data_IF_482827825808
#
_entry.id   IF_482827825808
#
_cell.length_a   1.000
_cell.length_b   1.000
_cell.length_c   1.000
_cell.angle_alpha   90.00
_cell.angle_beta   90.00
_cell.angle_gamma   90.00
#
_symmetry.space_group_name_H-M   'P 1'
#
loop_
_entity.id
_entity.type
_entity.pdbx_description
1 polymer ?
#
# COMPACT_ATOMS: atom_id res chain seq x y z
N UNK A 1 33.61 18.19 16.64
CA UNK A 1 32.88 16.57 16.54
C UNK A 1 31.42 16.34 16.90
N UNK A 2 30.37 16.39 15.87
CA UNK A 2 29.01 16.87 16.32
C UNK A 2 28.46 16.02 16.92
N UNK A 3 27.53 15.85 18.12
CA UNK A 3 27.45 15.22 19.26
C UNK A 3 26.10 14.07 18.14
N UNK A 4 26.22 13.08 17.96
CA UNK A 4 25.58 12.50 17.19
C UNK A 4 24.61 12.07 18.27
N UNK A 5 22.95 12.75 17.96
CA UNK A 5 22.15 12.43 18.51
C UNK A 5 21.50 11.12 18.92
N UNK A 6 20.96 10.65 20.20
CA UNK A 6 21.06 9.17 20.70
C UNK A 6 19.28 8.68 19.57
N UNK A 7 19.71 7.81 19.17
CA UNK A 7 19.26 6.80 18.49
C UNK A 7 17.67 6.52 19.36
N UNK A 8 16.45 6.78 18.92
CA UNK A 8 15.10 6.68 20.18
C UNK A 8 14.91 5.20 20.27
N UNK A 9 15.07 4.60 21.29
CA UNK A 9 15.06 3.46 21.42
C UNK A 9 13.15 2.69 21.43
N UNK A 10 13.38 0.96 21.41
CA UNK A 10 12.39 0.22 21.06
C UNK A 10 12.59 -1.11 21.63
N UNK A 11 11.27 -1.70 22.35
CA UNK A 11 10.77 -2.52 22.75
C UNK A 11 9.98 -3.52 21.95
N UNK A 12 10.06 -4.47 21.25
CA UNK A 12 9.05 -5.19 20.56
C UNK A 12 8.69 -6.28 21.23
N UNK A 13 7.06 -5.64 21.82
CA UNK A 13 6.15 -7.06 22.66
C UNK A 13 5.09 -7.34 21.83
N UNK A 14 4.85 -8.67 21.06
CA UNK A 14 3.89 -9.08 20.74
C UNK A 14 2.87 -9.76 22.30
N UNK A 15 2.83 -9.58 23.35
CA UNK A 15 2.59 -10.98 24.08
C UNK A 15 1.90 -11.53 23.53
N UNK A 16 1.28 -12.46 23.74
CA UNK A 16 0.73 -14.09 23.58
C UNK A 16 0.37 -14.29 22.19
N UNK A 17 0.05 -13.57 21.57
CA UNK A 17 -0.26 -13.62 19.88
C UNK A 17 0.61 -14.79 19.18
N UNK A 18 0.20 -15.81 18.90
CA UNK A 18 0.67 -16.89 17.84
C UNK A 18 0.59 -16.78 16.93
N UNK A 19 -0.83 -15.40 16.22
CA UNK A 19 -1.12 -15.62 14.65
C UNK A 19 -1.98 -14.57 14.78
N UNK A 20 -1.99 -13.96 13.37
CA UNK A 20 -2.64 -13.46 12.96
C UNK A 20 -3.13 -13.68 11.78
N UNK A 21 -4.43 -13.12 11.17
CA UNK A 21 -5.85 -13.81 10.16
C UNK A 21 -4.68 -13.46 9.18
N UNK A 22 -5.25 -13.71 7.49
CA UNK A 22 -4.84 -13.09 6.67
C UNK A 22 -5.39 -11.87 6.18
N UNK A 23 -6.69 -11.50 6.52
CA UNK A 23 -7.06 -10.12 6.56
C UNK A 23 -6.59 -9.38 7.48
N UNK A 24 -6.41 -9.58 8.80
CA UNK A 24 -5.23 -8.74 9.69
C UNK A 24 -4.23 -8.42 9.33
N UNK A 25 -3.31 -9.66 8.82
CA UNK A 25 -2.49 -9.17 8.26
C UNK A 25 -2.54 -8.08 7.12
N UNK A 26 -3.29 -8.34 6.11
CA UNK A 26 -3.22 -7.45 5.19
C UNK A 26 -3.73 -6.14 5.55
N UNK A 27 -4.74 -5.90 6.86
CA UNK A 27 -5.12 -4.59 6.75
C UNK A 27 -4.43 -3.88 7.47
N UNK A 28 -3.08 -4.51 8.44
CA UNK A 28 -2.10 -3.83 9.37
C UNK A 28 -0.84 -2.93 7.88
N UNK A 29 -0.75 -3.99 7.03
CA UNK A 29 -0.27 -3.76 5.59
C UNK A 29 -0.75 -2.87 5.02
N UNK A 30 -2.24 -2.18 4.36
CA UNK A 30 -2.14 -1.36 4.07
C UNK A 30 -2.65 -0.02 4.82
N UNK A 31 -2.80 -0.23 6.20
CA UNK A 31 -2.55 1.01 7.24
C UNK A 31 -0.93 1.09 6.88
N UNK A 32 0.07 0.52 7.01
CA UNK A 32 1.39 0.81 6.71
C UNK A 32 1.86 1.43 5.72
N UNK A 33 1.38 1.30 4.32
CA UNK A 33 1.77 1.78 3.19
C UNK A 33 1.72 3.20 3.51
N UNK A 34 0.88 3.99 4.09
CA UNK A 34 1.02 5.80 4.40
C UNK A 34 1.93 6.19 5.26
N UNK A 35 3.08 5.08 5.69
CA UNK A 35 3.43 5.63 6.53
C UNK A 35 5.07 5.04 6.72
N UNK A 36 5.37 4.34 5.50
CA UNK A 36 6.42 3.94 4.92
C UNK A 36 7.79 4.33 4.59
N UNK A 37 8.70 4.60 6.13
CA UNK A 37 9.94 4.83 5.73
C UNK A 37 9.53 6.59 6.35
N UNK A 38 8.65 6.72 6.87
CA UNK A 38 8.20 8.09 7.41
C UNK A 38 7.77 8.24 8.66
N UNK A 39 6.67 7.20 9.29
CA UNK A 39 6.21 6.90 10.56
C UNK A 39 6.43 5.33 10.85
N UNK A 40 6.25 5.83 11.89
CA UNK A 40 6.58 4.33 13.22
C UNK A 40 5.47 3.83 13.68
N UNK A 41 5.68 2.31 14.70
CA UNK A 41 4.73 1.67 15.70
C UNK A 41 3.50 2.64 15.80
N UNK A 42 3.69 3.82 16.73
CA UNK A 42 2.63 4.74 17.41
C UNK A 42 1.95 5.09 16.66
N UNK A 43 2.02 5.33 15.35
CA UNK A 43 1.49 6.10 14.43
C UNK A 43 0.53 4.92 13.91
N UNK A 44 1.74 4.10 13.15
CA UNK A 44 0.63 2.98 12.44
C UNK A 44 -1.20 2.54 13.48
N UNK A 45 -0.70 2.36 15.05
CA UNK A 45 -1.76 1.90 15.94
C UNK A 45 -2.71 3.19 15.78
N UNK A 46 -2.34 4.37 15.58
CA UNK A 46 -3.40 5.57 15.57
C UNK A 46 -4.38 5.47 14.20
N UNK A 47 -3.71 5.35 13.36
CA UNK A 47 -4.29 5.01 12.35
C UNK A 47 -5.62 3.79 12.40
N UNK A 48 -5.08 2.64 12.37
CA UNK A 48 -5.81 1.18 12.97
C UNK A 48 -6.73 1.74 14.34
N UNK A 49 -6.41 2.28 15.40
CA UNK A 49 -7.28 2.79 16.12
C UNK A 49 -8.48 3.80 15.75
N UNK A 50 -8.41 4.45 14.87
CA UNK A 50 -9.46 5.40 14.22
C UNK A 50 -9.31 6.59 14.77
N UNK A 51 -8.06 7.33 15.23
CA UNK A 51 -8.06 8.51 16.41
C UNK A 51 -7.93 9.47 15.52
N UNK A 52 -8.68 10.35 16.38
CA UNK A 52 -8.74 11.54 15.60
C UNK A 52 -7.53 12.83 16.03
N UNK A 53 -6.29 12.00 16.12
CA UNK A 53 -5.23 12.92 16.90
C UNK A 53 -4.97 13.94 15.68
N UNK A 54 -4.10 15.60 16.12
CA UNK A 54 -4.04 16.06 15.22
C UNK A 54 -3.13 16.00 14.12
N UNK A 55 -1.92 14.96 14.45
CA UNK A 55 -1.21 14.34 12.80
C UNK A 55 -1.99 13.61 12.22
N UNK A 56 -2.88 12.59 12.60
CA UNK A 56 -3.01 11.71 11.62
C UNK A 56 -4.43 12.27 10.91
N UNK A 57 -4.80 13.02 11.05
CA UNK A 57 -5.65 14.21 10.49
C UNK A 57 -5.53 15.56 9.51
N UNK A 58 -4.25 15.92 9.94
CA UNK A 58 -3.38 16.92 9.00
C UNK A 58 -2.91 16.52 8.01
N UNK A 59 -2.03 14.91 7.99
CA UNK A 59 -1.62 14.35 6.86
C UNK A 59 -2.48 13.37 6.35
N UNK A 60 -3.94 13.46 6.68
CA UNK A 60 -4.72 12.83 5.97
C UNK A 60 -4.52 11.29 6.15
N UNK A 61 -4.20 10.76 7.17
CA UNK A 61 -4.14 9.36 6.86
C UNK A 61 -5.68 8.45 7.28
N UNK A 62 -6.69 9.57 7.93
CA UNK A 62 -7.63 9.30 8.52
C UNK A 62 -8.75 8.81 6.82
N UNK A 63 -8.06 9.07 5.71
CA UNK A 63 -8.42 8.46 4.27
C UNK A 63 -8.07 7.16 4.21
N UNK A 64 -7.14 6.50 4.98
CA UNK A 64 -6.49 5.38 4.70
C UNK A 64 -7.79 4.15 5.04
N UNK A 65 -8.07 3.55 3.86
CA UNK A 65 -8.75 1.93 3.81
C UNK A 65 -9.31 1.24 5.22
N UNK A 66 -8.22 1.02 6.02
CA UNK A 66 -7.79 0.76 6.86
C UNK A 66 -7.99 1.12 8.57
N UNK A 67 -8.26 2.87 8.16
CA UNK A 67 -8.79 3.58 9.28
C UNK A 67 -9.76 3.16 10.65
N UNK A 68 -9.49 2.82 11.96
CA UNK A 68 -10.50 2.21 12.28
C UNK A 68 -10.55 0.92 12.43
N UNK A 69 -9.87 0.25 11.64
CA UNK A 69 -11.01 -1.12 11.51
C UNK A 69 -10.57 -1.63 13.07
N UNK A 70 -9.59 -1.55 13.82
CA UNK A 70 -9.41 -1.62 15.01
C UNK A 70 -9.75 -0.90 16.22
N UNK A 71 -11.01 -0.22 15.61
CA UNK A 71 -11.76 0.91 16.68
C UNK A 71 -12.40 0.16 18.06
N UNK A 72 -12.50 -0.83 18.11
CA UNK A 72 -13.26 -2.11 19.81
C UNK A 72 -11.35 -2.34 20.32
N UNK A 73 -10.36 -2.58 19.83
CA UNK A 73 -9.04 -2.75 20.19
C UNK A 73 -8.45 -1.40 21.25
N UNK A 74 -7.77 -2.12 22.44
CA UNK A 74 -7.48 -0.78 22.89
C UNK A 74 -5.84 -0.49 22.16
N UNK A 75 -5.33 0.71 22.15
CA UNK A 75 -3.82 1.19 22.00
C UNK A 75 -2.69 0.24 21.82
N UNK A 76 -2.38 -0.93 23.13
CA UNK A 76 -1.68 -1.40 23.65
C UNK A 76 -2.35 -2.89 23.31
N UNK A 77 -3.55 -3.63 22.83
CA UNK A 77 -3.42 -4.50 21.85
C UNK A 77 -3.25 -4.42 19.94
N UNK A 78 -3.80 -3.15 20.07
CA UNK A 78 -3.08 -2.84 18.14
C UNK A 78 -1.45 -2.77 18.25
N UNK A 79 -0.70 -2.77 18.95
CA UNK A 79 0.75 -2.46 19.45
C UNK A 79 1.21 -3.71 19.38
N UNK A 80 1.01 -4.48 20.11
CA UNK A 80 1.17 -5.91 20.05
C UNK A 80 0.90 -6.65 18.73
N UNK A 81 -0.17 -6.47 18.05
CA UNK A 81 0.15 -6.77 17.07
C UNK A 81 0.89 -6.46 15.83
N UNK A 82 1.10 -5.08 15.80
CA UNK A 82 2.22 -4.45 15.27
C UNK A 82 3.39 -4.94 15.77
N UNK A 83 3.71 -5.36 16.91
CA UNK A 83 5.00 -5.88 17.21
C UNK A 83 5.00 -7.29 16.53
N UNK A 84 4.18 -8.31 16.38
CA UNK A 84 3.99 -9.19 15.73
C UNK A 84 4.10 -8.96 14.66
N UNK A 85 3.75 -8.22 13.79
CA UNK A 85 3.92 -8.26 12.33
C UNK A 85 5.56 -8.28 11.57
N UNK A 86 6.15 -7.56 12.83
CA UNK A 86 7.58 -6.84 12.57
C UNK A 86 8.37 -7.82 12.97
N UNK A 87 7.91 -9.21 14.40
CA UNK A 87 9.00 -10.19 14.83
C UNK A 87 8.53 -11.38 13.60
N UNK A 88 6.99 -11.58 12.81
CA UNK A 88 6.78 -12.52 11.76
C UNK A 88 7.60 -12.17 10.84
N UNK A 89 8.38 -10.72 10.61
CA UNK A 89 8.99 -10.74 9.37
C UNK A 89 8.18 -9.92 8.07
N UNK A 90 6.74 -9.36 8.72
CA UNK A 90 6.12 -8.35 7.51
C UNK A 90 6.92 -7.09 7.50
N UNK A 91 7.01 -6.71 8.31
CA UNK A 91 7.68 -5.19 8.09
C UNK A 91 8.97 -5.17 9.03
N UNK A 92 9.94 -4.21 9.25
CA UNK A 92 11.13 -3.85 9.66
C UNK A 92 10.86 -2.60 10.00
N UNK A 93 11.73 -2.47 11.08
CA UNK A 93 12.42 -1.18 11.29
C UNK A 93 13.49 -0.60 11.02
N UNK A 94 13.21 0.39 9.99
CA UNK A 94 14.77 1.75 9.81
C UNK A 94 15.05 2.49 10.67
N UNK A 95 15.86 3.48 10.63
CA UNK A 95 15.75 4.35 11.23
C UNK A 95 16.25 5.68 10.25
N UNK A 96 15.29 6.56 10.20
CA UNK A 96 15.60 7.98 9.51
C UNK A 96 16.14 8.93 10.56
N UNK A 97 17.32 9.08 10.58
CA UNK A 97 17.99 9.60 11.33
C UNK A 97 17.95 9.34 12.49
N UNK A 98 17.24 9.88 13.60
CA UNK A 98 17.31 9.04 15.02
C UNK A 98 15.77 8.39 15.27
N UNK A 99 15.08 8.56 14.44
CA UNK A 99 13.48 8.01 14.49
C UNK A 99 13.52 6.63 13.56
N UNK A 100 12.85 5.64 14.47
CA UNK A 100 12.49 4.35 13.88
C UNK A 100 11.26 4.51 12.60
N UNK A 101 11.27 4.20 11.59
CA UNK A 101 10.28 3.98 10.92
C UNK A 101 10.00 2.78 10.46
N UNK A 102 8.78 2.40 10.08
CA UNK A 102 8.66 1.38 9.65
C UNK A 102 9.32 1.39 7.75
N UNK A 103 9.07 -0.05 7.36
CA UNK A 103 9.49 -0.12 6.16
C UNK A 103 8.92 -1.66 5.64
N UNK A 104 7.85 -2.30 4.63
CA UNK A 104 7.78 -3.47 4.05
C UNK A 104 9.12 -4.48 4.21
N UNK A 105 8.96 -5.86 4.76
CA UNK A 105 9.90 -6.26 4.06
C UNK A 105 9.32 -7.16 2.43
N UNK A 106 10.33 -7.76 2.19
CA UNK A 106 10.11 -8.74 0.70
C UNK A 106 8.73 -9.48 0.69
N UNK A 107 8.53 -10.22 2.09
CA UNK A 107 7.05 -11.12 2.42
C UNK A 107 6.02 -9.87 2.65
N UNK A 108 6.28 -9.09 3.17
CA UNK A 108 4.92 -7.72 3.64
C UNK A 108 4.94 -7.12 2.59
N UNK A 109 5.91 -6.62 1.44
CA UNK A 109 5.21 -5.91 0.34
C UNK A 109 4.53 -6.81 -1.00
N UNK A 110 5.24 -8.45 -0.74
CA UNK A 110 4.65 -9.61 -2.25
C UNK A 110 2.59 -8.93 -1.39
N UNK A 111 2.61 -9.26 -0.55
CA UNK A 111 0.70 -9.03 0.22
C UNK A 111 0.41 -7.73 0.02
N UNK A 112 1.26 -6.67 -0.12
CA UNK A 112 0.57 -5.24 0.03
C UNK A 112 0.16 -5.17 -1.65
N UNK A 113 1.27 -5.06 -2.13
CA UNK A 113 1.54 -4.71 -3.59
C UNK A 113 0.04 -5.35 -4.36
N UNK A 114 -0.34 -6.93 -4.09
CA UNK A 114 -1.42 -7.68 -4.73
C UNK A 114 -2.44 -6.76 -3.95
N UNK A 115 -2.29 -6.70 -2.90
CA UNK A 115 -3.93 -6.10 -1.87
C UNK A 115 -3.92 -4.52 -2.57
N UNK A 116 -3.26 -3.88 -2.90
CA UNK A 116 -3.10 -2.02 -3.72
C UNK A 116 -3.63 -2.65 -5.01
N UNK A 117 -2.59 -3.72 -5.40
CA UNK A 117 -3.10 -3.63 -7.35
C UNK A 117 -4.44 -4.08 -7.91
N UNK A 118 -5.19 -4.55 -6.09
CA UNK A 118 -6.56 -5.06 -7.10
C UNK A 118 -7.61 -4.05 -6.32
N UNK A 119 -7.27 -2.81 -5.21
CA UNK A 119 -8.04 -1.63 -5.50
C UNK A 119 -7.50 -0.50 -6.74
N UNK A 120 -6.76 -0.46 -6.77
CA UNK A 120 -6.55 0.41 -8.25
C UNK A 120 -7.25 -0.80 -9.43
N UNK A 121 -7.61 -1.91 -9.53
CA UNK A 121 -7.83 -2.10 -10.66
C UNK A 121 -9.41 -2.13 -10.22
N UNK A 122 -9.98 -2.20 -9.21
CA UNK A 122 -11.52 -1.99 -9.10
C UNK A 122 -12.38 -0.66 -9.36
N UNK A 123 -10.64 0.45 -8.83
CA UNK A 123 -10.90 1.58 -9.08
C UNK A 123 -11.11 1.88 -10.73
N UNK A 124 -10.23 1.66 -11.02
CA UNK A 124 -9.96 1.75 -12.78
C UNK A 124 -11.27 0.98 -13.49
N UNK A 125 -11.74 0.08 -13.32
CA UNK A 125 -13.15 -0.74 -13.74
C UNK A 125 -14.04 0.29 -13.73
N UNK A 126 -14.68 1.11 -12.23
CA UNK A 126 -15.48 1.42 -12.03
C UNK A 126 -16.06 3.24 -13.10
N UNK A 127 -14.43 3.85 -13.50
CA UNK A 127 -14.02 4.87 -14.36
C UNK A 127 -14.31 4.23 -16.00
N UNK A 128 -14.64 3.21 -16.21
CA UNK A 128 -14.62 2.71 -17.32
C UNK A 128 -16.33 2.80 -17.97
N UNK A 129 -17.15 3.16 -16.96
CA UNK A 129 -18.00 4.01 -17.00
C UNK A 129 -18.28 5.15 -17.76
N UNK A 130 -17.85 6.02 -17.04
CA UNK A 130 -17.73 7.76 -17.04
C UNK A 130 -16.71 7.86 -18.32
N UNK A 131 -16.19 7.37 -18.82
CA UNK A 131 -14.83 7.61 -19.70
C UNK A 131 -13.30 8.71 -19.44
N UNK A 132 -13.55 8.97 -17.66
CA UNK A 132 -13.14 10.42 -17.76
C UNK A 132 -11.36 9.15 -16.63
N UNK A 133 -10.60 9.19 -17.71
CA UNK A 133 -9.30 8.55 -17.66
C UNK A 133 -7.95 9.08 -16.61
N UNK A 134 -8.72 10.91 -15.96
CA UNK A 134 -7.64 11.24 -15.71
C UNK A 134 -7.36 10.32 -14.06
N UNK A 135 -7.45 9.61 -13.46
CA UNK A 135 -6.98 8.89 -12.73
C UNK A 135 -5.97 8.06 -12.61
N UNK A 136 -5.42 7.81 -14.26
CA UNK A 136 -4.17 7.33 -14.64
C UNK A 136 -2.61 8.43 -14.47
N UNK A 137 -3.26 9.18 -14.48
CA UNK A 137 -1.99 10.54 -13.68
C UNK A 137 -1.52 10.23 -11.87
N UNK A 138 -2.88 9.82 -11.81
CA UNK A 138 -2.35 9.36 -10.29
C UNK A 138 -1.41 8.07 -10.24
N UNK A 139 -1.10 7.28 -11.17
CA UNK A 139 -0.25 6.11 -11.33
C UNK A 139 0.85 6.51 -11.62
N UNK A 140 1.47 7.80 -12.44
CA UNK A 140 2.72 7.96 -12.72
C UNK A 140 3.48 8.28 -10.63
N UNK A 141 5.02 7.60 -11.77
CA UNK A 141 6.00 7.62 -10.17
C UNK A 141 5.63 6.63 -9.28
N UNK A 142 4.63 5.89 -9.47
CA UNK A 142 4.59 4.73 -8.49
C UNK A 142 5.58 3.65 -8.43
N UNK A 143 5.80 2.74 -7.37
CA UNK A 143 6.22 1.50 -7.43
C UNK A 143 6.32 0.25 -8.86
N UNK A 144 7.38 0.52 -9.39
CA UNK A 144 7.12 -0.09 -11.06
C UNK A 144 6.72 -1.80 -10.65
N UNK A 145 7.02 -2.45 -9.90
CA UNK A 145 6.50 -3.78 -10.10
C UNK A 145 5.49 -3.97 -9.69
N UNK A 146 4.85 -2.50 -8.91
CA UNK A 146 2.99 -2.62 -8.66
C UNK A 146 2.30 -2.55 -9.88
N UNK A 147 3.12 -1.20 -10.97
CA UNK A 147 2.43 -1.23 -11.91
C UNK A 147 2.32 -1.83 -12.78
N UNK A 148 3.23 -2.83 -12.82
CA UNK A 148 3.48 -4.08 -13.82
C UNK A 148 2.67 -5.29 -14.11
N UNK A 149 2.24 -5.28 -12.40
CA UNK A 149 1.14 -6.28 -11.53
C UNK A 149 -0.23 -6.12 -11.94
N UNK A 150 -0.35 -4.83 -11.93
CA UNK A 150 -1.76 -4.29 -12.13
C UNK A 150 -1.96 -4.04 -13.60
N UNK A 151 -1.28 -3.65 -14.53
CA UNK A 151 -0.87 -3.71 -16.33
C UNK A 151 -1.67 -5.38 -16.49
N UNK A 152 -0.61 -6.44 -15.58
CA UNK A 152 -1.00 -7.90 -15.86
C UNK A 152 -2.36 -8.37 -15.25
N UNK A 153 -2.72 -7.57 -14.32
CA UNK A 153 -4.53 -8.26 -14.05
C UNK A 153 -5.24 -7.37 -14.92
N UNK A 154 -5.06 -6.20 -15.46
CA UNK A 154 -6.10 -5.31 -16.21
C UNK A 154 -5.76 -6.59 -17.69
N UNK A 155 -4.65 -6.97 -17.75
CA UNK A 155 -4.86 -8.08 -19.33
C UNK A 155 -6.19 -9.75 -18.87
N UNK A 156 -5.75 -9.96 -17.83
CA UNK A 156 -6.06 -11.08 -17.13
C UNK A 156 -7.65 -10.90 -17.34
N UNK A 157 -7.96 -9.84 -17.00
CA UNK A 157 -9.50 -9.59 -17.25
C UNK A 157 -10.28 -10.04 -18.24
N UNK A 158 -9.57 -9.84 -19.31
CA UNK A 158 -10.10 -9.54 -21.09
C UNK A 158 -10.70 -9.25 -21.62
N UNK A 159 -11.15 -7.92 -20.72
CA UNK A 159 -12.36 -7.11 -21.22
C UNK A 159 -11.82 -5.71 -21.92
N UNK A 160 -11.96 -5.83 -23.30
CA UNK A 160 -11.91 -4.86 -24.21
C UNK A 160 -12.14 -3.61 -23.79
N UNK A 161 -12.66 -3.03 -22.65
CA UNK A 161 -13.04 -1.49 -22.64
C UNK A 161 -11.96 -1.07 -21.34
N UNK A 162 -11.04 -1.97 -21.50
CA UNK A 162 -9.49 -0.85 -20.41
C UNK A 162 -8.64 -0.53 -21.60
N UNK A 163 -8.74 -1.08 -23.08
CA UNK A 163 -8.38 -0.24 -23.93
C UNK A 163 -8.38 0.94 -24.39
N UNK A 164 -9.42 1.61 -24.71
CA UNK A 164 -9.14 3.68 -24.63
C UNK A 164 -8.70 4.20 -23.36
N UNK A 165 -8.44 3.40 -21.51
CA UNK A 165 -8.00 3.93 -20.75
C UNK A 165 -6.44 3.64 -20.38
N UNK A 166 -5.81 2.30 -21.19
CA UNK A 166 -4.67 1.88 -21.58
C UNK A 166 -3.76 2.63 -22.05
N UNK A 167 -4.36 3.50 -23.45
CA UNK A 167 -3.90 4.47 -24.69
C UNK A 167 -4.02 5.79 -24.01
N UNK A 168 -4.53 6.04 -23.03
CA UNK A 168 -4.45 7.59 -22.39
C UNK A 168 -3.21 7.27 -21.21
N UNK A 169 -3.08 6.24 -20.37
CA UNK A 169 -1.72 5.97 -19.64
C UNK A 169 -1.13 5.79 -20.65
N UNK A 170 -0.57 5.11 -21.07
CA UNK A 170 0.50 5.10 -21.98
C UNK A 170 1.17 5.68 -22.62
N UNK A 171 0.40 7.43 -22.81
CA UNK A 171 1.06 8.33 -23.46
C UNK A 171 2.17 9.20 -22.02
N UNK A 172 1.77 9.10 -20.76
CA UNK A 172 2.45 9.50 -19.79
C UNK A 172 3.46 9.09 -19.39
N UNK A 173 3.65 8.16 -19.25
CA UNK A 173 4.12 6.73 -19.01
C UNK A 173 5.96 6.72 -19.50
N UNK A 174 6.66 6.04 -19.04
CA UNK A 174 8.07 5.66 -19.32
C UNK A 174 7.99 5.01 -20.06
N UNK A 175 9.18 4.19 -20.98
CA UNK A 175 9.37 4.13 -22.01
C UNK A 175 8.99 1.87 -22.14
N UNK A 176 9.79 2.14 -20.61
CA UNK A 176 9.78 0.39 -20.54
C UNK A 176 8.39 -0.39 -19.89
N UNK A 177 7.34 1.06 -19.23
CA UNK A 177 5.86 0.76 -18.85
C UNK A 177 5.15 1.09 -20.37
N UNK A 178 5.47 1.75 -20.99
CA UNK A 178 4.57 2.17 -21.98
C UNK A 178 4.86 0.73 -23.05
N UNK A 179 6.18 0.02 -23.39
CA UNK A 179 5.79 -1.00 -24.00
C UNK A 179 4.97 -2.12 -23.00
N UNK A 180 4.80 -1.89 -22.10
CA UNK A 180 3.99 -3.72 -21.15
C UNK A 180 2.30 -3.46 -21.51
N UNK A 181 2.04 -1.61 -21.88
CA UNK A 181 1.17 -1.07 -21.64
C UNK A 181 0.81 -1.42 -23.27
N UNK A 182 0.86 -1.47 -24.24
CA UNK A 182 1.22 -1.80 -25.63
C UNK A 182 1.14 -2.87 -25.76
N UNK A 183 1.46 -4.04 -24.94
CA UNK A 183 1.77 -5.86 -25.07
C UNK A 183 0.02 -5.76 -24.41
N UNK A 184 -0.03 -5.34 -23.22
CA UNK A 184 -1.51 -5.52 -22.89
C UNK A 184 -2.63 -5.30 -23.54
N UNK A 185 -2.72 -3.72 -24.37
CA UNK A 185 -3.56 -3.28 -25.54
C UNK A 185 -3.65 -4.26 -26.34
N UNK A 186 -2.32 -4.77 -27.30
CA UNK A 186 -2.41 -5.91 -28.10
C UNK A 186 -3.42 -6.86 -27.93
N UNK A 187 -2.84 -7.94 -26.78
CA UNK A 187 -3.30 -8.83 -26.21
C UNK A 187 -5.31 -9.06 -26.13
N UNK A 188 -5.53 -7.54 -25.62
CA UNK A 188 -7.15 -7.20 -25.23
C UNK A 188 -7.69 -7.02 -26.71
N UNK A 189 -6.77 -6.56 -27.59
CA UNK A 189 -7.56 -6.62 -29.21
C UNK A 189 -7.60 -7.74 -29.79
N UNK A 190 -7.03 -8.67 -29.30
CA UNK A 190 -6.84 -10.18 -30.19
C UNK A 190 -7.75 -11.12 -29.02
N UNK A 191 -8.15 -11.45 -27.73
CA UNK A 191 -8.50 -12.20 -27.34
C UNK A 191 -10.07 -11.19 -26.50
N UNK A 192 -10.21 -10.26 -26.16
CA UNK A 192 -11.40 -9.58 -25.45
C UNK A 192 -12.49 -9.63 -25.94
N UNK A 193 -12.91 -9.95 -24.64
CA UNK A 193 -14.69 -10.26 -24.86
C UNK A 193 -15.48 -8.83 -24.57
#
# INVERSE_FOLDING_TARGET
>A
MGRTKQKVRYKLNSGGIKSLSDEEIKVILRAADELIGTGGRSMLAKILKGSKDKKVLKYGLNKCPSYGYYCELTREEITKRIDWMIKSGYLKIEYSGRLPVLIFTEKGWEIERETYANELLNKLTEILEDQDYSFVYELKDRNRGMILLLIEKIKNTKNARFIPLLKEWKRIEYKKVQTELQKAINYLMEVGF
#
